data_IF_158989982747
#
_entry.id   IF_158989982747
#
_cell.length_a   1.000
_cell.length_b   1.000
_cell.length_c   1.000
_cell.angle_alpha   90.00
_cell.angle_beta   90.00
_cell.angle_gamma   90.00
#
_symmetry.space_group_name_H-M   'P 1'
#
loop_
_entity.id
_entity.type
_entity.pdbx_description
1 polymer ?
#
# COMPACT_ATOMS: atom_id res chain seq x y z
N UNK A 1 -9.26 8.59 7.07
CA UNK A 1 -10.21 9.64 6.57
C UNK A 1 -11.32 9.40 6.16
N UNK A 2 -12.33 9.67 5.75
CA UNK A 2 -14.03 9.02 5.13
C UNK A 2 -14.09 9.77 3.50
N UNK A 3 -14.46 9.47 2.95
CA UNK A 3 -14.36 10.25 1.61
C UNK A 3 -15.74 9.35 0.78
N UNK A 4 -16.32 10.37 -0.04
CA UNK A 4 -17.25 9.53 -1.55
C UNK A 4 -15.77 8.43 -2.06
N UNK A 5 -16.02 7.25 -2.42
CA UNK A 5 -15.71 6.43 -3.33
C UNK A 5 -14.80 7.70 -4.70
N UNK A 6 -15.48 8.64 -5.29
CA UNK A 6 -14.54 9.41 -6.10
C UNK A 6 -13.37 10.24 -5.99
N UNK A 7 -13.22 10.22 -4.94
CA UNK A 7 -12.36 11.23 -3.74
C UNK A 7 -11.11 10.20 -3.04
N UNK A 8 -11.94 9.65 -3.10
CA UNK A 8 -10.84 8.66 -2.16
C UNK A 8 -9.25 8.25 -2.40
N UNK A 9 -9.45 8.06 -3.72
CA UNK A 9 -7.91 7.83 -4.00
C UNK A 9 -6.92 8.93 -4.17
N UNK A 10 -7.56 10.84 -4.79
CA UNK A 10 -6.69 11.89 -4.63
C UNK A 10 -6.75 12.16 -3.15
N UNK A 11 -7.52 11.95 -2.15
CA UNK A 11 -7.32 12.04 -1.15
C UNK A 11 -5.72 11.14 -0.34
N UNK A 12 -5.67 10.28 -0.54
CA UNK A 12 -4.95 9.40 -0.33
C UNK A 12 -3.35 9.11 -1.03
N UNK A 13 -3.84 9.54 -2.37
CA UNK A 13 -2.50 10.25 -3.20
C UNK A 13 -2.11 11.37 -2.57
N UNK A 14 -2.54 12.43 -1.93
CA UNK A 14 -2.27 13.51 -1.33
C UNK A 14 -1.43 13.51 -0.34
N UNK A 15 -1.97 12.56 0.47
CA UNK A 15 -1.03 11.66 1.75
C UNK A 15 -0.21 11.04 1.52
N UNK A 16 0.21 10.24 0.58
CA UNK A 16 1.42 9.57 0.00
C UNK A 16 2.56 10.37 -0.30
N UNK A 17 1.81 11.49 -1.41
CA UNK A 17 3.12 12.19 -1.76
C UNK A 17 3.87 13.08 -0.70
N UNK A 18 3.12 13.31 0.34
CA UNK A 18 3.63 13.83 1.37
C UNK A 18 4.62 12.91 1.76
N UNK A 19 4.41 11.99 2.33
CA UNK A 19 4.68 11.09 3.52
C UNK A 19 6.03 10.58 2.29
N UNK A 20 6.21 9.73 1.19
CA UNK A 20 6.66 9.72 0.03
C UNK A 20 8.28 10.92 0.20
N UNK A 21 7.67 12.51 0.41
CA UNK A 21 8.42 13.36 0.40
C UNK A 21 9.60 13.53 1.58
N UNK A 22 8.69 13.16 3.22
CA UNK A 22 9.54 13.39 3.90
C UNK A 22 9.56 12.78 5.03
N UNK A 23 9.14 11.43 4.30
CA UNK A 23 9.75 10.27 5.56
C UNK A 23 10.80 9.75 4.93
N UNK A 24 11.84 9.42 5.22
CA UNK A 24 12.95 8.56 5.07
C UNK A 24 12.67 7.64 6.14
N UNK A 25 12.64 6.15 5.15
CA UNK A 25 13.15 5.26 6.19
C UNK A 25 14.09 4.51 5.82
N UNK A 26 15.67 5.23 5.35
CA UNK A 26 16.80 4.66 6.41
C UNK A 26 16.74 5.29 7.28
N UNK A 27 16.47 6.14 8.01
CA UNK A 27 16.45 6.34 9.50
C UNK A 27 15.56 6.22 10.42
N UNK A 28 14.05 5.92 10.15
CA UNK A 28 13.11 5.52 10.20
C UNK A 28 13.23 4.25 11.33
N UNK A 29 13.12 4.19 12.52
CA UNK A 29 13.24 2.80 13.45
C UNK A 29 12.23 2.45 14.76
N UNK A 30 11.31 1.65 14.83
CA UNK A 30 10.50 1.91 15.72
C UNK A 30 9.93 0.25 15.94
N UNK A 31 9.52 -0.28 16.88
CA UNK A 31 8.76 -1.41 17.24
C UNK A 31 8.37 -1.85 16.51
N UNK A 32 6.81 -1.36 16.10
CA UNK A 32 6.05 -1.73 15.13
C UNK A 32 6.71 -2.09 13.71
N UNK A 33 6.56 -3.07 13.18
CA UNK A 33 6.65 -3.41 11.85
C UNK A 33 6.41 -2.62 10.92
N UNK A 34 7.03 -2.43 9.89
CA UNK A 34 6.92 -1.45 8.78
C UNK A 34 7.90 -1.61 7.34
N UNK A 35 7.21 -2.01 6.62
CA UNK A 35 7.86 -1.97 4.93
C UNK A 35 8.35 -0.41 3.86
N UNK A 36 6.83 0.08 4.34
CA UNK A 36 7.30 1.66 3.79
C UNK A 36 6.88 2.65 4.62
N UNK A 37 7.11 4.13 3.95
CA UNK A 37 6.99 5.26 4.58
C UNK A 37 4.95 5.50 4.50
N UNK A 38 4.69 4.76 3.75
CA UNK A 38 3.37 4.56 3.52
C UNK A 38 3.00 3.15 3.57
N UNK A 39 2.82 2.71 4.66
CA UNK A 39 2.69 1.24 5.09
C UNK A 39 1.97 0.17 4.81
N UNK A 40 0.66 0.89 4.82
CA UNK A 40 -0.77 0.26 4.22
C UNK A 40 -1.51 1.25 3.65
N UNK A 41 -2.29 1.50 2.76
CA UNK A 41 -3.66 1.99 1.99
C UNK A 41 -4.56 1.08 1.98
N UNK A 42 -5.27 0.55 3.60
CA UNK A 42 -6.94 -0.05 2.81
C UNK A 42 -8.16 1.01 3.00
N UNK A 43 -8.84 0.26 1.17
CA UNK A 43 -10.27 0.81 1.06
C UNK A 43 -11.16 0.04 1.76
N UNK A 44 -11.44 0.28 2.77
CA UNK A 44 -12.77 -0.44 3.55
C UNK A 44 -14.21 -0.13 3.17
N UNK A 45 -15.03 -0.69 3.29
CA UNK A 45 -16.23 -0.08 2.67
C UNK A 45 -17.07 0.18 3.84
N UNK A 46 -17.97 1.40 3.71
CA UNK A 46 -18.70 1.82 4.54
C UNK A 46 -19.92 1.87 4.38
N UNK A 47 -20.97 1.50 5.35
CA UNK A 47 -22.52 0.87 5.27
C UNK A 47 -22.67 -0.01 3.74
N UNK A 48 -23.53 0.40 3.05
CA UNK A 48 -23.63 -0.62 2.15
C UNK A 48 -23.16 -0.60 0.55
N UNK A 49 -21.72 -0.04 0.77
CA UNK A 49 -20.79 -0.37 -0.42
C UNK A 49 -19.94 -1.14 -0.66
N UNK A 50 -20.10 -1.85 -1.80
CA UNK A 50 -19.41 -3.05 -2.10
C UNK A 50 -18.49 -3.51 -2.07
N UNK A 51 -17.56 -4.45 -1.51
CA UNK A 51 -16.38 -4.56 -1.25
C UNK A 51 -15.67 -4.47 -2.77
N UNK A 52 -16.25 -4.70 -3.73
CA UNK A 52 -15.91 -4.81 -5.20
C UNK A 52 -14.96 -3.44 -5.63
N UNK A 53 -16.02 -2.41 -4.90
CA UNK A 53 -15.53 -1.09 -5.07
C UNK A 53 -14.39 -0.37 -4.22
N UNK A 54 -14.30 -1.16 -3.12
CA UNK A 54 -12.76 -1.05 -2.81
C UNK A 54 -11.91 -1.74 -3.15
N UNK A 55 -11.84 -2.71 -3.89
CA UNK A 55 -11.01 -3.34 -4.70
C UNK A 55 -11.04 -2.53 -5.66
N UNK A 56 -11.01 -1.76 -6.57
CA UNK A 56 -11.06 -1.24 -7.75
C UNK A 56 -10.33 0.36 -7.07
N UNK A 57 -10.67 0.58 -6.23
CA UNK A 57 -10.22 2.09 -5.66
C UNK A 57 -8.42 1.58 -4.57
N UNK A 58 -8.74 0.50 -4.41
CA UNK A 58 -7.22 -0.18 -4.06
C UNK A 58 -6.23 -0.08 -5.50
N UNK A 59 -6.57 -0.60 -6.20
CA UNK A 59 -6.07 -0.96 -7.62
C UNK A 59 -5.81 0.20 -8.22
N UNK A 60 -6.39 1.14 -8.66
CA UNK A 60 -6.51 2.53 -8.93
C UNK A 60 -5.74 3.28 -8.18
N UNK A 61 -5.35 3.33 -6.91
CA UNK A 61 -4.78 4.16 -6.12
C UNK A 61 -3.18 3.07 -5.99
N UNK A 62 -2.94 2.14 -6.27
CA UNK A 62 -1.62 1.44 -6.14
C UNK A 62 -1.10 1.93 -7.46
N UNK A 63 -1.92 1.95 -8.47
CA UNK A 63 -1.38 2.43 -10.02
C UNK A 63 -0.71 3.73 -10.22
N UNK A 64 -1.22 4.33 -9.74
CA UNK A 64 -1.27 5.53 -9.75
C UNK A 64 -0.08 6.36 -8.65
N UNK A 65 -0.30 5.40 -7.51
CA UNK A 65 1.40 5.76 -6.70
C UNK A 65 2.38 5.21 -7.74
N UNK A 66 2.63 4.04 -8.35
CA UNK A 66 3.32 3.51 -9.18
C UNK A 66 3.53 4.98 -10.25
N UNK A 67 2.60 5.19 -10.77
CA UNK A 67 3.03 5.82 -12.00
C UNK A 67 3.47 7.06 -11.57
N UNK A 68 3.17 7.77 -10.59
CA UNK A 68 3.60 9.03 -10.11
C UNK A 68 4.13 9.94 -9.24
N UNK A 69 4.72 8.43 -8.23
CA UNK A 69 5.81 8.45 -7.40
C UNK A 69 6.57 7.31 -7.14
N UNK A 70 6.59 6.40 -8.61
CA UNK A 70 7.29 5.37 -8.33
C UNK A 70 7.55 4.47 -7.45
N UNK A 71 6.61 4.33 -6.40
CA UNK A 71 6.84 3.59 -5.06
C UNK A 71 6.35 2.26 -5.57
N UNK A 72 6.92 0.58 -5.41
CA UNK A 72 6.10 -0.57 -5.71
C UNK A 72 5.36 -0.58 -4.83
N UNK A 73 4.12 -1.41 -5.41
CA UNK A 73 2.90 -1.76 -4.66
C UNK A 73 2.67 -3.01 -4.68
N UNK A 74 2.36 -3.51 -3.41
CA UNK A 74 1.96 -5.04 -2.87
C UNK A 74 0.13 -4.61 -2.93
N UNK A 75 -0.61 -6.23 -3.47
CA UNK A 75 -1.98 -5.75 -3.17
C UNK A 75 -2.23 -7.16 -1.56
N UNK A 76 -2.99 -6.38 -0.85
CA UNK A 76 -3.49 -7.72 0.23
C UNK A 76 -4.87 -7.64 0.28
N UNK A 77 -5.03 -8.67 1.17
CA UNK A 77 -6.46 -9.07 1.27
C UNK A 77 -7.41 -8.90 0.58
N UNK A 78 -8.71 -8.52 0.18
CA UNK A 78 -9.68 -8.87 -1.05
C UNK A 78 -8.87 -8.32 -2.32
N UNK A 79 -8.14 -7.50 -2.15
CA UNK A 79 -7.38 -6.76 -3.39
C UNK A 79 -5.89 -7.79 -3.70
N UNK A 80 -5.90 -8.63 -2.70
CA UNK A 80 -4.71 -9.76 -3.77
C UNK A 80 -5.02 -10.14 -4.84
N UNK A 81 -3.89 -10.08 -5.31
CA UNK A 81 -3.49 -10.86 -6.78
C UNK A 81 -2.78 -12.06 -6.84
N UNK A 82 -2.45 -12.31 -5.91
CA UNK A 82 -1.90 -13.61 -5.26
C UNK A 82 -2.48 -14.13 -3.56
N UNK A 83 -2.57 -15.35 -4.26
CA UNK A 83 -3.25 -15.83 -2.67
C UNK A 83 -2.07 -15.79 -1.56
N UNK A 84 -1.20 -16.11 -1.74
CA UNK A 84 0.03 -15.63 -0.49
C UNK A 84 -0.08 -14.34 0.08
N UNK A 85 -0.49 -13.53 -0.87
CA UNK A 85 -0.82 -12.21 -0.22
C UNK A 85 -1.45 -11.43 0.27
N UNK A 86 -2.63 -12.33 0.55
CA UNK A 86 -4.02 -12.11 1.43
C UNK A 86 -3.56 -11.62 2.44
N UNK A 87 -2.65 -12.28 3.51
CA UNK A 87 -2.46 -11.76 4.40
C UNK A 87 -0.86 -10.88 4.64
N UNK A 88 -1.23 -9.69 5.52
CA UNK A 88 -0.87 -8.18 5.12
C UNK A 88 1.05 -8.85 5.49
N UNK A 89 0.66 -9.49 7.05
CA UNK A 89 2.11 -10.28 7.23
C UNK A 89 3.23 -10.95 6.77
N UNK A 90 2.39 -11.59 5.67
CA UNK A 90 3.47 -12.48 4.82
C UNK A 90 4.25 -11.20 3.53
N UNK A 91 2.80 -10.30 3.18
CA UNK A 91 3.55 -8.93 2.58
C UNK A 91 4.46 -8.37 2.91
N UNK A 92 4.29 -8.18 4.59
CA UNK A 92 5.58 -7.38 5.03
C UNK A 92 6.29 -7.82 5.93
N UNK A 93 6.85 -9.22 5.73
CA UNK A 93 8.03 -9.80 6.25
C UNK A 93 9.28 -9.68 5.80
N UNK A 94 9.95 -9.27 6.94
CA UNK A 94 10.98 -8.73 7.61
C UNK A 94 11.04 -7.31 7.33
N UNK A 95 10.25 -6.70 6.93
CA UNK A 95 9.87 -5.04 6.85
C UNK A 95 10.77 -4.65 5.88
N UNK A 96 11.22 -2.75 5.78
CA UNK A 96 12.01 -2.45 4.79
C UNK A 96 13.35 -3.21 4.28
N UNK A 97 14.09 -3.80 5.83
CA UNK A 97 15.41 -3.50 5.47
C UNK A 97 15.48 -5.20 4.53
N UNK A 98 14.86 -5.89 4.86
CA UNK A 98 14.58 -7.07 4.02
C UNK A 98 13.88 -6.89 2.04
N UNK A 99 13.18 -6.01 2.29
CA UNK A 99 12.64 -5.35 1.15
C UNK A 99 14.02 -4.74 0.24
N UNK A 100 14.76 -3.68 0.77
CA UNK A 100 15.96 -3.49 0.18
C UNK A 100 16.91 -4.27 -0.23
N UNK A 101 16.75 -5.61 0.15
CA UNK A 101 17.82 -6.83 -0.33
C UNK A 101 16.82 -7.50 -1.31
N UNK A 102 15.74 -7.74 -1.23
CA UNK A 102 15.08 -8.48 -2.35
C UNK A 102 14.36 -8.05 -2.89
N UNK A 103 14.23 -6.52 -3.31
CA UNK A 103 13.16 -6.50 -4.49
C UNK A 103 13.17 -5.85 -5.64
N UNK A 104 14.44 -6.68 -6.21
CA UNK A 104 14.58 -7.15 -7.21
C UNK A 104 14.25 -9.03 -7.46
N UNK A 105 14.11 -9.19 -6.99
CA UNK A 105 13.97 -10.85 -6.88
C UNK A 105 12.16 -11.35 -7.30
N UNK A 106 12.11 -11.44 -9.05
CA UNK A 106 11.28 -11.84 -9.73
C UNK A 106 10.15 -12.50 -8.75
N UNK A 107 10.35 -13.07 -7.83
CA UNK A 107 9.39 -14.06 -6.88
C UNK A 107 8.70 -12.84 -5.63
N UNK A 108 9.07 -11.83 -5.44
CA UNK A 108 8.85 -10.85 -4.73
C UNK A 108 8.22 -9.48 -5.56
N UNK A 109 8.25 -10.11 -6.69
CA UNK A 109 7.15 -8.33 -8.14
C UNK A 109 5.34 -8.84 -7.54
#
# INVERSE_FOLDING_TARGET
>A
FVAEPALAVDAAMAGAAVATERIDLRRHRGEHPRMGAIDVVPFVPFADLPMSICVDLAHDFGARLWKELHVPVYYYGEAARRTERRELEKVRRGGYEDLVGHIRDADRA
#
